data_IF_716754845081
#
_entry.id   IF_716754845081
#
_cell.length_a   1.000
_cell.length_b   1.000
_cell.length_c   1.000
_cell.angle_alpha   90.00
_cell.angle_beta   90.00
_cell.angle_gamma   90.00
#
_symmetry.space_group_name_H-M   'P 1'
#
loop_
_entity.id
_entity.type
_entity.pdbx_description
1 polymer ?
#
# COMPACT_ATOMS: atom_id res chain seq x y z
N UNK A 1 11.78 -5.15 -3.44
CA UNK A 1 11.66 -5.32 -1.96
C UNK A 1 10.31 -5.78 -1.46
N UNK A 2 9.91 -6.78 -0.81
CA UNK A 2 8.59 -7.04 -0.02
C UNK A 2 7.89 -6.79 1.30
N UNK A 3 7.35 -5.92 1.12
CA UNK A 3 6.64 -5.79 2.93
C UNK A 3 5.13 -6.12 3.00
N UNK A 4 5.48 -6.76 3.95
CA UNK A 4 3.72 -7.81 4.40
C UNK A 4 3.04 -7.09 5.44
N UNK A 5 2.20 -6.18 5.33
CA UNK A 5 1.25 -5.64 5.86
C UNK A 5 0.53 -6.18 7.05
N UNK A 6 -0.37 -7.10 6.30
CA UNK A 6 -0.90 -7.92 7.20
C UNK A 6 -0.37 -9.01 8.40
N UNK A 7 0.74 -9.15 7.93
CA UNK A 7 2.07 -10.20 9.11
C UNK A 7 2.42 -9.35 10.29
N UNK A 8 3.11 -8.18 10.03
CA UNK A 8 2.97 -7.18 10.89
C UNK A 8 1.86 -6.33 11.83
N UNK A 9 0.56 -6.92 11.57
CA UNK A 9 -1.11 -6.27 12.02
C UNK A 9 -1.26 -7.79 12.47
N UNK A 10 -1.09 -8.92 12.25
CA UNK A 10 -1.57 -9.62 12.54
C UNK A 10 -3.17 -9.92 12.20
N UNK A 11 -3.29 -9.81 11.08
CA UNK A 11 -4.58 -9.81 10.26
C UNK A 11 -4.18 -10.50 8.95
N UNK A 12 -5.49 -11.45 8.59
CA UNK A 12 -5.24 -12.20 6.94
C UNK A 12 -5.19 -11.04 6.11
N UNK A 13 -5.85 -9.88 5.92
CA UNK A 13 -6.01 -8.97 5.10
C UNK A 13 -6.29 -7.74 5.63
N UNK A 14 -5.84 -6.74 5.00
CA UNK A 14 -5.82 -5.38 5.42
C UNK A 14 -7.21 -4.41 5.09
N UNK A 15 -7.99 -4.26 6.06
CA UNK A 15 -9.13 -3.64 5.77
C UNK A 15 -9.20 -2.67 5.33
N UNK A 16 -10.50 -1.83 4.00
CA UNK A 16 -10.45 -0.50 3.61
C UNK A 16 -10.54 0.84 4.79
N UNK A 17 -11.29 0.39 5.67
CA UNK A 17 -10.92 1.42 7.07
C UNK A 17 -9.91 1.77 7.43
N UNK A 18 -9.02 1.03 7.36
CA UNK A 18 -7.63 0.75 8.07
C UNK A 18 -6.79 0.80 7.04
N UNK A 19 -6.24 1.89 6.03
CA UNK A 19 -4.69 1.38 5.00
C UNK A 19 -3.90 1.73 5.59
N UNK A 20 -2.88 1.23 4.71
CA UNK A 20 -1.36 1.15 4.74
C UNK A 20 -1.10 2.31 5.53
N UNK A 21 -0.57 2.26 6.16
CA UNK A 21 0.06 3.46 6.57
C UNK A 21 1.70 3.36 7.01
N UNK A 22 2.58 4.54 7.17
CA UNK A 22 4.27 4.78 6.86
C UNK A 22 4.32 3.80 8.21
N UNK A 23 3.87 4.00 9.40
CA UNK A 23 4.27 2.85 10.48
C UNK A 23 4.77 1.49 10.40
N UNK A 24 3.46 0.56 9.42
CA UNK A 24 3.23 -0.28 8.79
C UNK A 24 4.51 -0.76 8.15
N UNK A 25 5.14 0.00 6.92
CA UNK A 25 5.95 -0.17 6.61
C UNK A 25 7.06 -0.39 7.04
N UNK A 26 7.37 0.64 8.42
CA UNK A 26 8.14 0.25 9.06
C UNK A 26 8.24 -0.80 9.83
N UNK A 27 7.44 -1.12 10.66
CA UNK A 27 7.40 -2.40 11.12
C UNK A 27 7.47 -3.36 10.67
N UNK A 28 6.91 -3.61 8.92
CA UNK A 28 7.50 -4.87 8.02
C UNK A 28 8.93 -4.50 7.71
N UNK A 29 9.49 -3.64 7.79
CA UNK A 29 11.34 -3.59 7.35
C UNK A 29 11.51 -4.13 8.60
N UNK A 30 11.48 -4.13 9.81
CA UNK A 30 12.00 -4.55 11.35
C UNK A 30 11.53 -5.59 11.42
N UNK A 31 10.50 -6.63 11.02
CA UNK A 31 9.84 -7.59 11.50
C UNK A 31 10.52 -8.33 10.32
N UNK A 32 10.51 -8.63 8.55
CA UNK A 32 11.72 -8.68 8.08
C UNK A 32 13.11 -8.61 8.25
N UNK A 33 13.72 -7.89 8.68
CA UNK A 33 14.82 -7.84 8.97
C UNK A 33 15.69 -6.95 7.87
N UNK A 34 14.63 -6.39 6.48
CA UNK A 34 14.99 -5.62 5.74
C UNK A 34 14.96 -4.06 5.67
N UNK A 35 15.60 -3.41 4.70
CA UNK A 35 15.91 -2.30 4.48
C UNK A 35 15.55 -1.79 3.13
N UNK A 36 14.15 -0.69 3.19
CA UNK A 36 14.13 -0.47 1.61
C UNK A 36 15.38 0.90 1.10
N UNK A 37 16.05 0.80 -0.09
CA UNK A 37 16.99 1.61 -0.51
C UNK A 37 16.53 1.70 -1.66
N UNK A 38 17.74 3.19 -1.83
CA UNK A 38 17.29 3.58 -3.06
C UNK A 38 17.52 2.73 -4.27
N UNK A 39 16.53 3.12 -5.40
CA UNK A 39 16.34 2.50 -6.46
C UNK A 39 15.58 0.82 -6.58
N UNK A 40 15.13 0.81 -5.34
CA UNK A 40 14.58 -0.11 -5.05
C UNK A 40 13.14 -0.36 -5.98
N UNK A 41 12.33 -1.47 -5.97
CA UNK A 41 10.78 -1.81 -6.54
C UNK A 41 10.17 -2.07 -5.55
N UNK A 42 9.37 -1.43 -4.62
CA UNK A 42 8.79 -1.69 -3.36
C UNK A 42 7.20 -2.28 -3.49
N UNK A 43 7.25 -3.70 -3.19
CA UNK A 43 5.96 -4.02 -3.18
C UNK A 43 5.46 -4.37 -2.11
N UNK A 44 4.50 -3.89 -1.52
CA UNK A 44 3.25 -3.45 -0.29
C UNK A 44 2.35 -5.07 -0.38
N UNK A 45 2.49 -5.93 0.37
CA UNK A 45 1.42 -6.81 0.42
C UNK A 45 0.14 -6.45 1.59
N UNK A 46 -0.73 -6.18 1.17
CA UNK A 46 -2.36 -5.80 1.86
C UNK A 46 -2.98 -7.32 1.81
N UNK A 47 -2.59 -8.60 1.63
CA UNK A 47 -3.36 -9.76 1.68
C UNK A 47 -4.78 -9.79 0.93
N UNK A 48 -5.30 -8.73 0.33
CA UNK A 48 -6.16 -9.45 -1.33
C UNK A 48 -6.31 -10.59 -2.20
N UNK A 49 -4.85 -10.71 -2.50
CA UNK A 49 -5.18 -12.09 -3.12
C UNK A 49 -5.48 -13.38 -2.41
N UNK A 50 -5.08 -13.66 -0.70
CA UNK A 50 -5.92 -14.43 -0.33
C UNK A 50 -7.40 -14.08 -0.06
N UNK A 51 -7.45 -13.45 0.22
CA UNK A 51 -8.94 -12.43 0.66
C UNK A 51 -10.15 -13.11 -0.59
N UNK A 52 -9.23 -12.79 -1.88
CA UNK A 52 -9.94 -13.27 -3.30
C UNK A 52 -10.16 -15.15 -3.22
N UNK A 53 -8.58 -15.63 -2.39
CA UNK A 53 -8.82 -17.13 -2.51
C UNK A 53 -10.24 -18.15 -1.54
N UNK A 54 -10.54 -16.89 -0.73
CA UNK A 54 -11.02 -17.36 0.60
C UNK A 54 -12.31 -17.06 0.19
N UNK A 55 -12.90 -16.22 -0.39
CA UNK A 55 -13.71 -15.52 -0.67
C UNK A 55 -14.80 -15.06 -1.83
N UNK A 56 -13.58 -15.47 -2.56
CA UNK A 56 -14.38 -15.53 -4.31
C UNK A 56 -13.85 -13.46 -4.22
N UNK A 57 -14.48 -14.02 -5.98
CA UNK A 57 -14.15 -12.37 -6.34
C UNK A 57 -15.67 -11.03 -6.14
N UNK A 58 -14.92 -10.12 -5.74
CA UNK A 58 -15.79 -9.23 -5.29
C UNK A 58 -15.92 -8.35 -6.66
N UNK A 59 -17.30 -7.14 -6.38
CA UNK A 59 -17.10 -6.09 -7.38
C UNK A 59 -16.37 -5.09 -7.02
N UNK A 60 -16.01 -4.54 -8.43
CA UNK A 60 -14.93 -3.51 -8.20
C UNK A 60 -15.59 -2.02 -7.47
N UNK A 61 -17.04 -2.12 -7.19
CA UNK A 61 -17.63 -1.16 -6.52
C UNK A 61 -17.31 -1.30 -4.83
N UNK A 62 -17.24 -2.39 -4.41
CA UNK A 62 -16.68 -2.54 -2.75
C UNK A 62 -15.36 -1.84 -2.84
N UNK A 63 -15.40 -1.03 -1.16
CA UNK A 63 -14.66 -0.62 -0.80
C UNK A 63 -12.62 -1.35 -0.57
N UNK A 64 -11.99 -0.76 -1.51
CA UNK A 64 -10.71 -1.68 -1.20
C UNK A 64 -9.59 -0.61 -0.61
N UNK A 65 -8.59 -0.94 -0.03
CA UNK A 65 -7.34 -0.70 0.76
C UNK A 65 -6.06 -0.32 -0.03
N UNK A 66 -5.36 0.28 -0.01
CA UNK A 66 -4.02 0.99 -0.42
C UNK A 66 -3.16 0.97 0.41
N UNK A 67 -1.79 1.63 0.10
CA UNK A 67 -1.03 2.78 0.66
C UNK A 67 -2.15 4.15 0.80
N UNK A 68 -1.79 4.30 2.08
CA UNK A 68 -2.03 5.98 2.39
C UNK A 68 -1.67 6.99 1.83
N UNK A 69 -2.00 7.97 1.33
CA UNK A 69 -1.21 9.24 0.75
C UNK A 69 -0.22 9.72 1.37
N UNK A 70 -0.25 9.64 2.88
CA UNK A 70 0.90 9.78 3.73
C UNK A 70 2.45 9.08 3.87
N UNK A 71 1.84 7.54 2.87
CA UNK A 71 3.09 7.22 2.69
C UNK A 71 3.69 7.79 1.31
N UNK A 72 3.54 9.16 0.70
CA UNK A 72 4.24 9.28 0.20
C UNK A 72 5.52 9.85 0.53
N UNK A 73 5.75 10.81 1.87
CA UNK A 73 7.29 11.10 2.47
C UNK A 73 8.13 10.10 2.46
N UNK A 74 7.51 8.97 3.03
CA UNK A 74 8.03 8.14 3.19
C UNK A 74 9.17 7.08 2.23
N UNK A 75 8.29 7.25 0.89
CA UNK A 75 8.77 6.51 -0.53
C UNK A 75 9.85 7.58 -1.01
N UNK A 76 9.80 8.49 -0.70
CA UNK A 76 10.53 9.76 -1.30
C UNK A 76 11.70 9.60 -0.48
N UNK A 77 11.69 9.63 0.71
CA UNK A 77 12.95 9.62 1.58
C UNK A 77 13.41 8.12 1.17
N UNK A 78 13.00 6.98 0.89
CA UNK A 78 13.41 5.73 0.99
C UNK A 78 13.82 5.75 -0.40
N UNK A 79 14.00 6.49 -1.32
CA UNK A 79 14.07 6.36 -2.88
C UNK A 79 13.53 5.55 -3.58
N UNK A 80 12.51 5.24 -3.66
CA UNK A 80 11.85 3.91 -4.64
C UNK A 80 11.73 4.51 -5.36
N UNK A 81 11.74 3.38 -6.50
CA UNK A 81 11.66 3.54 -8.07
C UNK A 81 10.68 3.21 -8.31
N UNK A 82 9.83 2.48 -7.89
CA UNK A 82 8.69 1.77 -8.13
C UNK A 82 7.73 1.44 -7.74
N UNK A 83 6.37 1.71 -7.39
CA UNK A 83 5.24 0.73 -6.23
C UNK A 83 4.98 -0.26 -7.02
N UNK A 84 4.30 -1.51 -6.60
CA UNK A 84 3.10 -2.45 -6.34
C UNK A 84 2.35 -2.73 -5.11
N UNK A 85 1.29 -3.06 -5.34
CA UNK A 85 0.77 -3.57 -4.55
C UNK A 85 -0.25 -5.13 -4.96
N UNK A 86 -1.09 -5.96 -4.27
CA UNK A 86 -1.93 -6.83 -4.53
C UNK A 86 -3.36 -6.38 -4.45
N UNK A 87 -3.55 -5.04 -4.57
CA UNK A 87 -4.73 -4.52 -4.43
C UNK A 87 -4.57 -3.04 -5.46
N UNK A 88 -5.52 -2.22 -5.68
CA UNK A 88 -5.84 -0.90 -6.31
C UNK A 88 -4.49 -0.10 -5.11
N UNK A 89 -3.64 0.95 -6.12
CA UNK A 89 -2.83 1.69 -5.36
C UNK A 89 -3.58 2.63 -4.59
N UNK A 90 -4.55 3.14 -5.05
CA UNK A 90 -5.73 3.92 -4.54
C UNK A 90 -6.54 3.34 -3.59
N UNK A 91 -6.91 3.85 -2.20
CA UNK A 91 -7.91 3.51 -1.44
C UNK A 91 -9.17 3.81 -1.86
N UNK A 92 -10.19 2.97 -1.53
CA UNK A 92 -11.63 3.45 -2.28
C UNK A 92 -12.71 2.75 -1.06
N UNK A 93 -13.67 4.32 -0.81
CA UNK A 93 -13.47 5.38 -1.50
C UNK A 93 -12.42 6.33 -1.60
N UNK A 94 -11.70 7.47 -1.90
CA UNK A 94 -11.41 7.83 -1.80
C UNK A 94 -11.32 9.05 -0.10
N UNK A 95 -9.93 9.10 0.33
CA UNK A 95 -10.11 9.73 1.95
C UNK A 95 -10.23 11.28 1.30
N UNK A 96 -9.87 11.95 0.48
CA UNK A 96 -10.09 13.21 0.07
C UNK A 96 -11.16 13.27 -0.81
N UNK A 97 -12.02 14.65 -0.06
CA UNK A 97 -13.43 15.25 -1.03
C UNK A 97 -12.98 15.38 -2.13
N UNK A 98 -12.00 16.20 -2.64
CA UNK A 98 -11.54 16.31 -4.49
C UNK A 98 -10.46 16.10 -5.20
N UNK A 99 -10.05 14.49 -4.34
CA UNK A 99 -8.72 14.17 -5.10
C UNK A 99 -9.16 12.33 -4.94
N UNK A 100 -9.44 11.86 -6.35
CA UNK A 100 -10.19 10.51 -6.52
C UNK A 100 -8.70 9.60 -6.62
N UNK A 101 -7.97 10.03 -6.73
CA UNK A 101 -6.90 9.01 -7.21
C UNK A 101 -5.52 9.51 -6.67
N UNK A 102 -4.96 9.81 -5.04
CA UNK A 102 -4.32 10.59 -4.31
C UNK A 102 -3.01 10.00 -4.66
N UNK A 103 -2.90 8.65 -4.71
CA UNK A 103 -1.74 7.99 -4.07
C UNK A 103 -1.13 8.24 -5.86
N UNK A 104 -1.83 7.90 -6.41
CA UNK A 104 -1.01 7.95 -8.19
C UNK A 104 -0.85 9.32 -8.46
N UNK A 105 -1.50 10.29 -8.01
CA UNK A 105 -1.50 11.73 -8.58
C UNK A 105 -0.10 12.46 -7.83
N UNK A 106 0.20 12.38 -6.46
CA UNK A 106 1.48 12.29 -5.84
C UNK A 106 2.65 11.83 -6.47
N UNK A 107 2.56 10.28 -6.39
CA UNK A 107 3.80 9.13 -7.12
C UNK A 107 3.86 9.47 -8.33
N UNK A 108 2.76 9.65 -9.57
CA UNK A 108 3.60 9.65 -10.74
C UNK A 108 3.63 11.27 -11.16
N UNK A 109 2.66 12.08 -10.42
CA UNK A 109 3.21 13.41 -10.95
C UNK A 109 4.24 14.55 -10.43
N UNK A 110 4.70 14.13 -8.83
CA UNK A 110 5.55 14.85 -8.01
C UNK A 110 6.54 14.01 -7.82
N UNK A 111 6.32 12.77 -7.59
CA UNK A 111 7.80 11.76 -7.19
C UNK A 111 8.61 11.40 -8.36
N UNK A 112 7.80 11.26 -9.31
CA UNK A 112 8.57 10.27 -10.56
C UNK A 112 8.55 8.70 -10.17
N UNK A 113 7.57 8.23 -9.80
CA UNK A 113 7.16 6.66 -9.26
C UNK A 113 6.35 6.23 -9.47
#
# INVERSE_FOLDING_TARGET
MLLDIPAVRGISWVPPEEPVMPQDLEAAERAQGVRVEEGDILLVRTGNYRKRLDTGPVPNTEPSTACQGACTPWFKERGVAMLGTDTSNDCQPSHYATVTAPLHTVSLVTLGL
#
